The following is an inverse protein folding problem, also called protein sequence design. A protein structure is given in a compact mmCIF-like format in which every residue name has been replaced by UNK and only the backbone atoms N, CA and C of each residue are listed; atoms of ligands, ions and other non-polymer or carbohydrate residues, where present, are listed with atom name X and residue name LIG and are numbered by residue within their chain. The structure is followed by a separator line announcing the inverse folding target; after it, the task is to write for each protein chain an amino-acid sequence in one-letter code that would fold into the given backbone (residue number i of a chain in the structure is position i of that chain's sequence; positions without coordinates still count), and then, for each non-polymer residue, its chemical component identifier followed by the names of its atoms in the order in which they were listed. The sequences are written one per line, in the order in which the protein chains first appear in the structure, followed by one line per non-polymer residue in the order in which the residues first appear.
data_IF_638055675573
#
_entry.id   IF_638055675573
#
_cell.length_a   1.000
_cell.length_b   1.000
_cell.length_c   1.000
_cell.angle_alpha   90.00
_cell.angle_beta   90.00
_cell.angle_gamma   90.00
#
_symmetry.space_group_name_H-M   'P 1'
#
loop_
_entity.id
_entity.type
_entity.pdbx_description
1 polymer ?
#
# COMPACT_ATOMS: atom_id res chain seq x y z
N UNK A 1 11.86 5.09 10.71
CA UNK A 1 10.39 4.75 11.20
C UNK A 1 9.89 3.99 9.61
N UNK A 2 9.54 3.37 9.25
CA UNK A 2 9.49 2.26 7.91
C UNK A 2 7.71 2.98 7.82
N UNK A 3 7.79 3.16 6.15
CA UNK A 3 6.80 3.29 5.60
C UNK A 3 6.96 3.08 4.59
N UNK A 4 5.14 2.40 4.29
CA UNK A 4 4.48 1.24 3.80
C UNK A 4 3.28 1.60 2.63
N UNK A 5 3.30 1.66 1.79
CA UNK A 5 2.40 1.57 0.71
C UNK A 5 1.36 0.02 0.45
N UNK A 6 0.12 0.40 0.78
CA UNK A 6 -0.97 -0.74 0.19
C UNK A 6 -1.30 -0.07 -0.94
N UNK A 7 -1.56 -1.09 -1.59
CA UNK A 7 -2.62 -0.43 -3.23
C UNK A 7 -3.27 -1.73 -2.79
N UNK A 8 -4.68 -1.03 -3.27
CA UNK A 8 -6.26 -1.75 -3.58
C UNK A 8 -7.17 -0.76 -4.35
N UNK A 9 -7.47 -0.78 -5.93
CA UNK A 9 -8.04 0.13 -6.14
C UNK A 9 -9.50 -0.23 -5.95
N UNK A 10 -9.81 -1.53 -6.56
CA UNK A 10 -10.88 -1.78 -6.55
C UNK A 10 -11.20 -3.55 -6.16
N UNK A 11 -12.55 -4.05 -5.73
CA UNK A 11 -13.70 -3.89 -5.67
C UNK A 11 -13.88 -3.24 -4.38
N UNK A 12 -15.71 -2.42 -3.84
CA UNK A 12 -15.87 -2.10 -2.84
C UNK A 12 -15.35 -3.40 -1.51
N UNK A 13 -16.11 -4.26 -1.95
CA UNK A 13 -16.11 -5.60 -0.96
C UNK A 13 -14.79 -5.61 -0.49
N UNK A 14 -13.51 -5.99 -1.55
CA UNK A 14 -11.92 -6.03 -1.52
C UNK A 14 -11.64 -4.84 -0.58
N UNK A 15 -12.06 -3.92 -0.75
CA UNK A 15 -11.73 -2.74 -0.49
C UNK A 15 -11.85 -2.46 0.85
N UNK A 16 -12.77 -2.70 1.14
CA UNK A 16 -13.49 -2.87 2.55
C UNK A 16 -12.66 -3.67 3.46
N UNK A 17 -12.26 -4.68 2.81
CA UNK A 17 -11.69 -5.90 3.98
C UNK A 17 -10.24 -5.85 3.94
N UNK A 18 -10.18 -4.80 3.36
CA UNK A 18 -8.54 -3.80 3.62
C UNK A 18 -8.50 -3.59 4.32
N UNK A 19 -9.38 -2.83 5.16
CA UNK A 19 -9.53 -1.96 6.39
C UNK A 19 -9.15 -2.59 7.95
N UNK A 20 -9.77 -3.86 7.77
CA UNK A 20 -9.22 -4.35 8.88
C UNK A 20 -7.80 -4.72 9.22
N UNK A 21 -7.60 -5.21 7.75
CA UNK A 21 -6.42 -5.61 7.91
C UNK A 21 -5.16 -4.47 8.32
N UNK A 22 -5.20 -3.22 7.75
CA UNK A 22 -4.86 -1.76 7.86
C UNK A 22 -5.21 -1.57 9.43
N UNK A 23 -5.83 -1.63 9.80
CA UNK A 23 -5.98 -1.49 11.49
C UNK A 23 -5.37 -2.10 12.52
N UNK A 24 -5.61 -3.15 11.91
CA UNK A 24 -4.80 -4.31 13.13
C UNK A 24 -3.40 -3.89 13.23
N UNK A 25 -2.49 -3.44 11.76
CA UNK A 25 -1.17 -3.65 11.00
C UNK A 25 -0.82 -2.48 12.23
N UNK A 26 -1.85 -1.05 12.31
CA UNK A 26 -1.55 0.29 12.91
C UNK A 26 -1.20 -0.33 14.00
N UNK A 27 -2.62 -0.75 14.53
CA UNK A 27 -2.39 -1.02 16.00
C UNK A 27 -1.04 -1.54 16.53
N UNK A 28 -1.09 -3.17 15.98
CA UNK A 28 0.24 -3.52 16.57
C UNK A 28 1.90 -3.19 16.38
N UNK A 29 1.25 -2.09 15.56
CA UNK A 29 2.97 -1.94 15.17
C UNK A 29 2.96 -0.24 15.33
N UNK A 30 2.66 0.62 15.86
CA UNK A 30 2.21 1.95 16.19
C UNK A 30 3.63 2.92 15.71
N UNK A 31 4.58 2.64 15.01
CA UNK A 31 5.77 3.88 14.41
C UNK A 31 5.78 2.39 13.49
N UNK A 32 5.19 2.13 12.97
CA UNK A 32 4.72 1.89 11.05
C UNK A 32 3.95 3.08 10.56
N UNK A 33 4.49 3.76 9.48
CA UNK A 33 3.45 5.06 9.07
C UNK A 33 2.99 4.14 7.21
N UNK A 34 1.65 3.73 7.52
CA UNK A 34 0.77 3.12 6.52
C UNK A 34 0.07 3.72 5.63
N UNK A 35 0.20 3.67 4.32
CA UNK A 35 -0.16 4.60 2.86
C UNK A 35 -1.68 3.51 2.48
N UNK A 36 -2.50 4.00 2.36
CA UNK A 36 -3.51 2.99 1.65
C UNK A 36 -3.70 3.89 0.36
N UNK A 37 -3.02 3.61 -0.75
CA UNK A 37 -3.32 3.86 -2.03
C UNK A 37 -4.65 2.83 -2.58
N UNK A 38 -6.05 3.77 -3.08
CA UNK A 38 -7.24 2.89 -3.37
C UNK A 38 -7.79 4.49 -4.35
N UNK A 39 -8.82 4.12 -5.16
CA UNK A 39 -9.75 4.97 -5.87
C UNK A 39 -10.14 6.18 -4.73
N UNK A 40 -10.03 7.55 -5.35
CA UNK A 40 -10.25 8.88 -4.40
C UNK A 40 -11.71 8.54 -3.77
N UNK A 41 -12.85 7.93 -4.59
CA UNK A 41 -14.27 7.74 -4.30
C UNK A 41 -14.33 7.15 -2.88
N UNK A 42 -13.12 6.34 -2.32
CA UNK A 42 -12.98 5.25 -1.52
C UNK A 42 -12.94 5.70 0.06
N UNK A 43 -12.45 6.78 -0.20
CA UNK A 43 -12.02 7.62 0.62
C UNK A 43 -12.70 7.52 2.55
N UNK A 44 -13.73 7.99 2.06
CA UNK A 44 -14.76 7.51 3.46
C UNK A 44 -14.61 6.78 3.60
N UNK A 45 -14.19 5.46 3.36
CA UNK A 45 -14.23 4.00 4.10
C UNK A 45 -13.39 3.96 5.15
N UNK A 46 -12.06 5.09 5.28
CA UNK A 46 -10.66 5.12 5.55
C UNK A 46 -10.94 5.69 6.65
N UNK A 47 -11.65 6.46 7.03
CA UNK A 47 -11.79 7.55 8.33
C UNK A 47 -11.54 6.41 9.96
N UNK A 48 -11.34 7.62 10.42
CA UNK A 48 -11.26 6.57 11.84
C UNK A 48 -10.34 5.85 11.93
N UNK A 49 -9.42 5.72 11.35
CA UNK A 49 -8.27 4.82 11.02
C UNK A 49 -7.20 5.62 12.41
N UNK A 50 -6.28 4.66 12.69
CA UNK A 50 -5.29 5.86 13.61
C UNK A 50 -4.24 6.49 13.41
N UNK A 51 -3.90 7.16 13.61
CA UNK A 51 -3.22 8.19 13.18
C UNK A 51 -2.05 7.88 12.33
N UNK A 52 -1.40 6.77 12.43
CA UNK A 52 -0.22 6.06 11.81
C UNK A 52 -0.83 5.70 10.27
N UNK A 53 -2.01 5.67 9.97
CA UNK A 53 -2.37 5.64 8.96
C UNK A 53 -3.04 6.51 7.85
N UNK A 54 -2.56 6.68 6.90
CA UNK A 54 -2.66 7.60 5.56
C UNK A 54 -3.46 7.16 4.50
N UNK A 55 -4.62 7.95 3.84
CA UNK A 55 -4.95 7.76 2.57
C UNK A 55 -4.27 8.45 1.23
N UNK A 56 -4.18 8.19 0.58
CA UNK A 56 -3.79 8.66 -0.85
C UNK A 56 -5.08 8.46 -1.80
N UNK A 57 -5.92 9.12 -2.47
CA UNK A 57 -6.84 8.84 -3.84
C UNK A 57 -6.30 9.12 -5.03
N UNK A 58 -6.51 7.94 -5.76
CA UNK A 58 -6.20 7.96 -7.01
C UNK A 58 -7.17 8.14 -8.07
N UNK A 59 -7.07 9.34 -8.69
CA UNK A 59 -8.09 9.59 -9.87
C UNK A 59 -7.53 8.79 -10.95
N UNK A 60 -8.45 7.62 -11.37
CA UNK A 60 -8.09 6.31 -12.12
C UNK A 60 -8.93 7.07 -13.66
N UNK A 61 -10.00 7.74 -13.66
CA UNK A 61 -10.49 8.50 -14.45
C UNK A 61 -10.64 9.42 -15.46
N UNK A 62 -9.48 10.58 -14.45
CA UNK A 62 -9.08 11.88 -14.99
C UNK A 62 -7.32 11.94 -14.64
N UNK A 63 -6.99 12.07 -13.60
CA UNK A 63 -5.40 12.74 -13.46
C UNK A 63 -4.29 11.61 -13.91
N UNK A 64 -4.81 10.45 -13.24
CA UNK A 64 -4.16 9.05 -12.84
C UNK A 64 -4.82 8.10 -14.10
N UNK A 65 -5.21 8.38 -15.71
CA UNK A 65 -5.98 7.63 -16.27
C UNK A 65 -4.69 7.24 -17.60
N UNK A 66 -4.59 5.93 -17.79
CA UNK A 66 -4.26 5.02 -18.39
C UNK A 66 -2.60 5.55 -17.92
N UNK A 67 -1.73 4.86 -18.80
CA UNK A 67 0.22 5.27 -18.94
C UNK A 67 0.51 6.16 -18.20
N UNK A 68 -0.16 6.66 -19.05
CA UNK A 68 0.90 8.79 -18.42
C UNK A 68 0.27 8.95 -17.36
N UNK A 69 -1.26 8.51 -16.88
CA UNK A 69 -1.76 8.70 -15.53
C UNK A 69 -1.00 8.05 -14.47
N UNK A 70 -0.76 6.71 -14.61
CA UNK A 70 0.19 5.40 -13.73
C UNK A 70 1.65 6.41 -13.58
N UNK A 71 2.29 6.95 -14.63
CA UNK A 71 3.48 8.16 -14.49
C UNK A 71 3.19 8.79 -13.65
N UNK A 72 2.34 9.57 -13.60
CA UNK A 72 2.11 10.61 -12.51
C UNK A 72 2.01 10.00 -11.42
N UNK A 73 1.44 9.22 -10.51
CA UNK A 73 1.00 8.73 -9.92
C UNK A 73 1.99 7.87 -9.37
N UNK A 74 3.29 7.57 -9.92
CA UNK A 74 4.38 6.62 -9.22
C UNK A 74 5.29 8.10 -9.08
N UNK A 75 5.09 8.91 -9.55
CA UNK A 75 6.04 10.05 -9.33
C UNK A 75 5.76 10.77 -7.82
N UNK A 76 3.79 10.94 -8.03
CA UNK A 76 3.73 11.23 -6.39
C UNK A 76 4.28 10.51 -5.57
N UNK A 77 3.69 9.17 -5.53
CA UNK A 77 3.99 8.08 -4.79
C UNK A 77 5.59 8.09 -4.10
N UNK A 78 6.33 8.27 -5.55
CA UNK A 78 7.84 8.28 -4.91
C UNK A 78 8.31 9.05 -4.32
N UNK A 79 8.02 10.56 -4.34
CA UNK A 79 8.07 11.43 -3.62
C UNK A 79 7.96 11.38 -1.96
N UNK A 80 7.18 10.31 -1.67
CA UNK A 80 7.11 10.29 -0.48
C UNK A 80 7.29 9.16 -0.02
N UNK A 81 8.62 8.24 -0.24
CA UNK A 81 9.13 7.56 0.17
C UNK A 81 9.58 6.69 0.82
N UNK A 82 8.37 5.29 0.11
CA UNK A 82 7.98 4.15 0.99
C UNK A 82 8.94 2.85 0.94
N UNK A 83 9.18 2.29 1.70
CA UNK A 83 10.56 1.49 2.34
C UNK A 83 9.90 0.08 1.79
N UNK A 84 8.43 -0.22 1.34
CA UNK A 84 7.86 -1.47 1.10
C UNK A 84 6.17 -1.10 1.01
N UNK A 85 6.13 -2.09 -0.39
CA UNK A 85 4.76 -1.48 -1.24
C UNK A 85 4.35 -3.21 -1.15
N UNK A 86 3.12 -3.33 -0.64
CA UNK A 86 1.98 -3.98 -0.52
C UNK A 86 0.87 -4.29 -1.67
N UNK A 87 1.03 -4.78 -2.95
CA UNK A 87 0.05 -4.85 -3.69
C UNK A 87 -1.05 -6.20 -3.21
N UNK A 88 -2.23 -5.97 -2.87
CA UNK A 88 -3.48 -6.15 -2.68
C UNK A 88 -4.32 -6.23 -3.81
N UNK A 89 -4.01 -5.49 -5.34
CA UNK A 89 -4.81 -5.97 -6.04
C UNK A 89 -4.60 -6.72 -7.38
N UNK A 90 -3.55 -6.73 -7.67
CA UNK A 90 -2.50 -8.00 -8.52
C UNK A 90 -3.47 -7.58 -9.65
N UNK A 91 -3.51 -6.04 -10.23
CA UNK A 91 -3.63 -6.31 -12.24
C UNK A 91 -2.68 -5.71 -12.91
N UNK A 92 -2.79 -5.71 -14.06
CA UNK A 92 -1.75 -4.78 -14.67
C UNK A 92 -1.52 -3.21 -14.25
N UNK A 93 -2.60 -2.42 -13.98
CA UNK A 93 -2.30 -1.19 -13.46
C UNK A 93 -1.42 -1.18 -12.38
N UNK A 94 -1.69 -2.28 -11.02
CA UNK A 94 -1.01 -2.22 -9.76
C UNK A 94 0.79 -2.90 -10.41
N UNK A 95 0.78 -4.19 -11.27
CA UNK A 95 1.73 -4.78 -11.78
C UNK A 95 2.70 -3.48 -11.96
N UNK A 96 1.80 -2.89 -12.96
CA UNK A 96 2.92 -1.37 -13.61
C UNK A 96 3.63 -0.37 -12.58
N UNK A 97 2.88 0.19 -11.57
CA UNK A 97 3.46 0.59 -10.45
C UNK A 97 4.49 -0.01 -9.71
N UNK A 98 4.24 -1.19 -9.68
CA UNK A 98 4.91 -2.37 -8.61
C UNK A 98 6.81 -2.26 -9.46
N UNK A 99 6.11 -2.62 -10.42
CA UNK A 99 7.62 -2.77 -11.65
C UNK A 99 8.41 -1.53 -11.47
N UNK A 100 7.91 -0.27 -11.32
CA UNK A 100 8.34 1.05 -11.69
C UNK A 100 9.00 0.75 -9.91
N UNK A 101 8.40 0.83 -8.64
CA UNK A 101 9.29 0.40 -7.64
C UNK A 101 10.34 -0.50 -7.20
N UNK A 102 10.02 -1.33 -8.07
CA UNK A 102 10.91 -2.94 -7.71
C UNK A 102 12.37 -2.17 -8.53
N UNK A 103 12.26 -1.51 -9.72
CA UNK A 103 13.36 -0.58 -10.56
C UNK A 103 14.15 0.28 -9.59
N UNK A 104 13.06 1.13 -8.55
CA UNK A 104 13.91 1.46 -7.64
C UNK A 104 14.25 1.09 -6.42
N UNK A 105 14.56 0.18 -6.60
CA UNK A 105 15.57 -0.77 -5.21
C UNK A 105 14.21 -1.09 -3.78
N UNK A 106 12.78 -0.78 -4.27
CA UNK A 106 11.73 -0.77 -3.18
C UNK A 106 11.11 -2.30 -3.24
N UNK A 107 11.31 -3.11 -1.77
CA UNK A 107 10.44 -4.25 -1.89
C UNK A 107 8.68 -3.88 -2.46
N UNK A 108 9.01 -5.25 -2.79
CA UNK A 108 6.95 -5.16 -3.46
C UNK A 108 6.51 -6.76 -3.11
N UNK A 109 5.47 -6.71 -2.67
CA UNK A 109 5.06 -8.14 -2.26
C UNK A 109 3.56 -8.04 -2.88
N UNK A 110 2.97 -8.79 -4.16
CA UNK A 110 1.77 -9.29 -4.55
C UNK A 110 1.14 -9.95 -3.50
N UNK A 111 0.05 -9.72 -2.94
CA UNK A 111 -1.08 -10.60 -2.49
C UNK A 111 -2.14 -11.14 -2.70
N UNK A 112 -1.98 -12.23 -3.13
CA UNK A 112 -3.50 -12.89 -3.81
C UNK A 112 -4.79 -13.24 -2.86
N UNK A 113 -5.67 -12.97 -3.22
CA UNK A 113 -7.49 -13.02 -2.02
C UNK A 113 -6.64 -12.81 -0.61
N UNK A 114 -7.70 -12.15 -0.07
CA UNK A 114 -7.63 -11.49 1.40
C UNK A 114 -7.21 -12.40 2.13
N UNK A 115 -8.11 -13.52 2.45
CA UNK A 115 -7.93 -14.62 3.62
C UNK A 115 -6.26 -15.26 3.68
N UNK A 116 -5.55 -16.26 2.25
CA UNK A 116 -4.14 -16.07 2.60
C UNK A 116 -3.95 -14.62 3.13
N UNK A 117 -3.90 -13.40 1.94
CA UNK A 117 -2.90 -12.57 1.89
C UNK A 117 -2.71 -11.95 3.39
N UNK A 118 -3.87 -12.37 4.27
CA UNK A 118 -3.90 -11.96 5.77
C UNK A 118 -2.68 -12.39 6.43
N UNK A 119 -2.38 -13.28 6.42
CA UNK A 119 -1.40 -13.92 7.12
C UNK A 119 0.17 -13.56 6.96
N UNK A 120 -0.05 -13.81 5.45
CA UNK A 120 1.32 -13.50 4.74
C UNK A 120 1.81 -12.26 4.97
N UNK A 121 0.77 -11.09 4.32
CA UNK A 121 1.07 -9.53 5.04
C UNK A 121 1.73 -9.53 6.29
N UNK A 122 0.95 -9.84 7.45
CA UNK A 122 1.56 -9.92 8.48
C UNK A 122 3.36 -10.17 8.81
N UNK A 123 3.39 -11.66 8.18
CA UNK A 123 4.87 -11.91 8.18
C UNK A 123 5.56 -11.35 7.38
N UNK A 124 5.84 -11.12 6.22
CA UNK A 124 6.27 -10.15 5.56
C UNK A 124 6.87 -8.65 6.31
N UNK A 125 5.27 -8.19 7.14
CA UNK A 125 5.76 -7.03 7.39
C UNK A 125 6.71 -6.79 8.92
N UNK A 126 6.55 -8.07 9.74
CA UNK A 126 7.41 -8.55 10.56
C UNK A 126 8.78 -8.74 9.81
N UNK A 127 9.24 -9.51 9.23
CA UNK A 127 10.25 -9.15 8.68
C UNK A 127 10.68 -8.15 8.06
N UNK A 128 10.40 -7.10 7.29
CA UNK A 128 10.98 -5.84 7.33
C UNK A 128 11.29 -5.21 8.03
N UNK A 129 10.09 -5.24 8.90
CA UNK A 129 10.52 -4.50 10.90
C UNK A 129 12.04 -5.46 11.32
N UNK A 130 11.63 -6.07 11.00
CA UNK A 130 13.27 -6.92 11.55
C UNK A 130 14.60 -6.52 10.96
N UNK A 131 14.33 -6.33 9.55
CA UNK A 131 15.36 -6.08 8.25
C UNK A 131 16.14 -4.55 8.66
N UNK A 132 15.03 -3.59 9.05
CA UNK A 132 15.26 -2.63 9.49
C UNK A 132 15.73 -2.25 10.94
N UNK A 133 15.68 -2.66 12.04
CA UNK A 133 16.08 -2.41 13.14
C UNK A 133 17.74 -3.48 12.67
N UNK A 134 17.74 -4.17 12.25
CA UNK A 134 18.93 -5.03 11.88
C UNK A 134 20.10 -3.79 11.55
N UNK A 135 19.32 -3.27 10.32
CA UNK A 135 20.09 -1.91 9.29
C UNK A 135 20.35 -0.68 10.50
N UNK A 136 20.05 -0.75 11.39
CA UNK A 136 20.18 0.62 12.46
C UNK A 136 21.46 0.20 13.33
N UNK A 137 21.25 -1.11 13.44
CA UNK A 137 22.75 -1.69 14.36
C UNK A 137 24.29 -1.24 14.04
#
# INVERSE_FOLDING_TARGET
MARILIIRFSALGDVAMTIPVVHSLAVQYPQLEITVLSRAVWQPLFQGLPANVSFIGADLTGKHKGLWGLNTLYSELKAKRFDYVADFHHVLRTKYLCLRFRLANIPVASIYKGRVGKEKLVRRRHKVLENQKSSFR
#
